data_IF_740601150378
#
_entry.id   IF_740601150378
#
_cell.length_a   1.000
_cell.length_b   1.000
_cell.length_c   1.000
_cell.angle_alpha   90.00
_cell.angle_beta   90.00
_cell.angle_gamma   90.00
#
_symmetry.space_group_name_H-M   'P 1'
#
loop_
_entity.id
_entity.type
_entity.pdbx_description
1 polymer ?
#
# COMPACT_ATOMS: atom_id res chain seq x y z
N UNK A 1 -8.13 13.03 -19.80
CA UNK A 1 -7.42 12.94 -18.36
C UNK A 1 -7.55 11.50 -17.49
N UNK A 2 -5.81 11.48 -17.69
CA UNK A 2 -5.59 10.48 -16.79
C UNK A 2 -5.79 10.37 -15.40
N UNK A 3 -6.75 10.02 -14.46
CA UNK A 3 -6.82 9.70 -13.32
C UNK A 3 -6.14 8.45 -12.31
N UNK A 4 -5.15 8.56 -11.69
CA UNK A 4 -4.78 7.78 -10.92
C UNK A 4 -5.18 7.54 -9.48
N UNK A 5 -5.98 5.87 -8.84
CA UNK A 5 -5.95 6.34 -7.40
C UNK A 5 -4.89 5.10 -6.77
N UNK A 6 -4.02 6.31 -6.04
CA UNK A 6 -2.91 5.86 -4.98
C UNK A 6 -3.00 5.24 -3.80
N UNK A 7 -2.97 3.39 -3.31
CA UNK A 7 -3.61 3.26 -2.45
C UNK A 7 -2.43 3.09 -1.67
N UNK A 8 -1.76 3.56 -0.88
CA UNK A 8 -0.44 3.43 -0.18
C UNK A 8 -0.78 3.08 0.95
N UNK A 9 -0.08 1.82 1.12
CA UNK A 9 0.91 0.94 2.17
C UNK A 9 2.03 1.53 3.16
N UNK A 10 2.64 1.09 3.58
CA UNK A 10 3.77 2.46 5.01
C UNK A 10 4.70 2.76 4.15
N UNK A 11 4.92 3.89 4.07
CA UNK A 11 6.36 4.58 4.06
C UNK A 11 6.84 5.69 5.12
N UNK A 12 7.87 5.12 5.20
CA UNK A 12 8.54 5.35 6.91
C UNK A 12 8.67 7.33 6.27
N UNK A 13 8.33 7.94 6.95
CA UNK A 13 8.77 9.58 6.77
C UNK A 13 8.64 9.99 8.44
N UNK A 14 9.25 11.48 8.52
CA UNK A 14 9.29 12.26 9.47
C UNK A 14 7.83 12.19 10.62
N UNK A 15 7.26 12.09 9.85
CA UNK A 15 5.37 12.03 10.81
C UNK A 15 5.24 10.75 11.62
N UNK A 16 5.51 9.91 10.93
CA UNK A 16 5.31 8.48 11.58
C UNK A 16 6.60 7.91 12.14
N UNK A 17 8.08 8.28 12.36
CA UNK A 17 9.11 8.15 12.57
C UNK A 17 9.33 7.24 14.22
N UNK A 18 7.92 7.61 15.23
CA UNK A 18 7.72 7.03 16.18
C UNK A 18 6.28 5.85 16.12
N UNK A 19 6.10 5.58 15.22
CA UNK A 19 5.12 4.27 14.82
C UNK A 19 6.28 3.31 14.97
N UNK A 20 5.86 2.09 16.40
CA UNK A 20 6.61 1.49 16.36
C UNK A 20 5.80 0.40 15.65
N UNK A 21 4.38 -0.35 15.47
CA UNK A 21 4.00 -0.99 14.33
C UNK A 21 3.66 -0.35 12.92
N UNK A 22 4.38 -0.94 11.91
CA UNK A 22 4.10 -0.21 10.55
C UNK A 22 4.20 -2.04 9.71
N UNK A 23 3.88 -2.75 9.96
CA UNK A 23 4.14 -3.98 9.06
C UNK A 23 4.51 -3.43 7.43
N UNK A 24 5.40 -4.04 6.68
CA UNK A 24 5.54 -3.88 5.25
C UNK A 24 6.18 -2.33 5.12
N UNK A 25 6.31 -1.92 5.98
CA UNK A 25 6.82 -0.78 5.97
C UNK A 25 8.36 -0.55 5.18
N UNK A 26 8.36 0.49 3.98
CA UNK A 26 9.38 0.24 3.61
C UNK A 26 10.13 1.99 3.91
N UNK A 27 11.62 2.10 3.62
CA UNK A 27 12.02 3.69 3.89
C UNK A 27 11.42 4.65 2.98
N UNK A 28 11.92 5.93 2.96
CA UNK A 28 11.34 6.94 2.26
C UNK A 28 11.66 7.05 0.93
N UNK A 29 12.77 6.84 0.40
CA UNK A 29 13.65 6.53 -0.85
C UNK A 29 12.98 5.80 -1.77
N UNK A 30 12.83 4.54 -1.20
CA UNK A 30 11.85 2.87 -1.63
C UNK A 30 10.54 3.47 -2.47
N UNK A 31 9.93 4.02 -1.50
CA UNK A 31 8.69 4.27 -1.10
C UNK A 31 8.17 5.30 -2.66
N UNK A 32 8.77 6.84 -2.38
CA UNK A 32 9.27 7.57 -3.26
C UNK A 32 9.14 7.34 -5.05
N UNK A 33 10.50 6.04 -4.94
CA UNK A 33 10.57 5.34 -6.20
C UNK A 33 9.54 4.87 -7.02
N UNK A 34 9.06 3.91 -5.62
CA UNK A 34 7.33 3.08 -6.29
C UNK A 34 6.50 4.18 -6.62
N UNK A 35 6.21 5.13 -5.67
CA UNK A 35 5.16 6.13 -6.32
C UNK A 35 5.45 6.69 -7.68
N UNK A 36 6.45 6.84 -7.55
CA UNK A 36 6.98 7.77 -8.97
C UNK A 36 6.21 6.86 -10.48
N UNK A 37 7.21 5.84 -10.03
CA UNK A 37 6.71 4.70 -11.23
C UNK A 37 5.36 4.14 -11.09
N UNK A 38 4.79 4.31 -10.03
CA UNK A 38 2.94 3.89 -10.30
C UNK A 38 2.20 4.92 -10.83
N UNK A 39 2.49 6.89 -10.84
CA UNK A 39 2.11 7.92 -11.45
C UNK A 39 2.54 7.13 -13.26
N UNK A 40 3.79 7.13 -13.09
CA UNK A 40 4.10 7.08 -14.69
C UNK A 40 3.69 6.10 -15.10
N UNK A 41 3.02 4.84 -15.03
CA UNK A 41 2.70 4.02 -15.44
C UNK A 41 0.92 4.16 -15.96
N UNK A 42 0.22 5.35 -15.35
CA UNK A 42 -0.82 5.77 -15.40
C UNK A 42 -2.05 5.06 -15.36
N UNK A 43 -1.94 3.61 -14.63
CA UNK A 43 -2.92 2.91 -13.57
C UNK A 43 -3.72 3.74 -13.01
N UNK A 44 -5.24 3.37 -13.65
CA UNK A 44 -6.32 3.75 -12.60
C UNK A 44 -6.42 3.28 -11.09
N UNK A 45 -5.72 2.31 -11.10
CA UNK A 45 -5.36 1.96 -9.45
C UNK A 45 -4.19 1.58 -9.21
N UNK A 46 -2.96 1.82 -8.10
CA UNK A 46 -1.85 1.21 -7.77
C UNK A 46 -2.13 1.44 -6.24
N UNK A 47 -1.43 0.19 -5.66
CA UNK A 47 -0.90 0.28 -4.12
C UNK A 47 0.63 0.50 -4.40
N UNK A 48 1.00 1.51 -3.33
CA UNK A 48 2.64 2.05 -3.19
C UNK A 48 3.17 1.66 -1.76
N UNK A 49 3.75 0.86 -1.41
CA UNK A 49 4.59 0.02 -2.36
C UNK A 49 3.58 -0.97 -2.82
N UNK A 50 4.22 -1.50 -4.32
CA UNK A 50 2.89 -2.21 -4.88
C UNK A 50 3.44 -4.18 -3.82
N UNK A 51 4.10 -4.79 -3.25
CA UNK A 51 4.84 -5.58 -2.72
C UNK A 51 4.74 -5.42 -1.28
N UNK A 52 4.32 -5.83 -0.04
CA UNK A 52 2.87 -7.03 -0.24
C UNK A 52 1.89 -6.74 -0.76
N UNK A 53 1.35 -5.42 -0.62
CA UNK A 53 0.31 -5.15 -0.67
C UNK A 53 -0.91 -5.28 -1.64
N UNK A 54 -0.42 -5.53 -2.75
CA UNK A 54 -1.44 -5.66 -3.75
C UNK A 54 -2.11 -6.99 -3.62
N UNK A 55 -0.92 -7.91 -4.01
CA UNK A 55 -1.30 -9.35 -3.17
C UNK A 55 -2.21 -9.45 -1.89
N UNK A 56 -2.15 -9.00 -1.09
CA UNK A 56 -2.84 -8.65 0.25
C UNK A 56 -4.07 -7.89 0.24
N UNK A 57 -4.41 -7.27 -0.72
CA UNK A 57 -5.03 -6.84 -1.26
C UNK A 57 -6.57 -8.10 -1.84
N UNK A 58 -5.82 -8.62 -2.60
CA UNK A 58 -6.69 -9.62 -3.37
C UNK A 58 -7.16 -10.49 -2.54
N UNK A 59 -6.27 -11.15 -1.38
CA UNK A 59 -6.38 -12.17 -0.47
C UNK A 59 -7.87 -11.40 0.68
N UNK A 60 -7.47 -10.23 1.20
CA UNK A 60 -8.53 -9.67 1.84
C UNK A 60 -9.97 -9.20 1.07
N UNK A 61 -9.66 -9.24 -0.30
CA UNK A 61 -11.12 -8.99 -1.17
C UNK A 61 -11.99 -10.07 -1.11
N UNK A 62 -11.08 -11.57 -0.92
CA UNK A 62 -11.76 -12.66 -1.16
C UNK A 62 -11.96 -13.45 -0.34
N UNK A 63 -11.35 -13.01 1.02
CA UNK A 63 -11.90 -14.06 2.42
C UNK A 63 -13.09 -13.48 2.79
N UNK A 64 -13.76 -14.21 3.06
CA UNK A 64 -15.41 -14.39 3.63
C UNK A 64 -15.50 -13.74 4.69
N UNK A 65 -16.46 -12.36 5.01
CA UNK A 65 -16.51 -11.64 6.28
C UNK A 65 -16.64 -12.15 7.12
N UNK A 66 -17.43 -13.48 7.48
CA UNK A 66 -17.15 -13.74 9.06
C UNK A 66 -15.25 -14.37 9.28
N UNK A 67 -14.61 -14.59 8.64
CA UNK A 67 -13.28 -15.17 8.54
C UNK A 67 -12.32 -13.54 8.85
N UNK A 68 -12.71 -12.73 8.08
CA UNK A 68 -12.55 -11.17 8.48
C UNK A 68 -12.65 -10.53 9.73
N UNK A 69 -13.80 -11.18 10.35
CA UNK A 69 -14.19 -10.26 11.57
C UNK A 69 -13.88 -10.56 12.99
N UNK A 70 -13.13 -12.14 12.37
CA UNK A 70 -12.54 -13.07 14.14
C UNK A 70 -11.03 -12.82 13.72
N UNK A 71 -10.29 -12.50 13.21
CA UNK A 71 -9.00 -12.11 13.03
C UNK A 71 -8.60 -10.21 12.73
N UNK A 72 -9.56 -9.80 13.01
CA UNK A 72 -9.46 -7.67 13.74
C UNK A 72 -9.96 -7.68 14.71
#
# INVERSE_FOLDING_TARGET
INVSNIMPGYILTDINRDTKSAPFRVDLETGVKALVKAIESEKRRAYVPWWPWTPLSYVLKALPFEVFSRAM
#
